data_IF_042014002953
#
_entry.id   IF_042014002953
#
_cell.length_a   1.000
_cell.length_b   1.000
_cell.length_c   1.000
_cell.angle_alpha   90.00
_cell.angle_beta   90.00
_cell.angle_gamma   90.00
#
_symmetry.space_group_name_H-M   'P 1'
#
loop_
_entity.id
_entity.type
_entity.pdbx_description
1 polymer ?
#
# COMPACT_ATOMS: atom_id res chain seq x y z
N UNK A 1 -4.69 13.14 -12.98
CA UNK A 1 -4.02 12.14 -12.64
C UNK A 1 -3.34 11.12 -13.59
N UNK A 2 -2.15 11.32 -13.90
CA UNK A 2 -1.35 10.97 -15.35
C UNK A 2 0.35 10.72 -14.83
N UNK A 3 0.43 11.30 -13.64
CA UNK A 3 2.18 11.06 -13.19
C UNK A 3 2.53 9.87 -12.48
N UNK A 4 1.54 8.71 -11.84
CA UNK A 4 1.65 8.16 -10.74
C UNK A 4 1.82 6.52 -11.51
N UNK A 5 2.42 6.72 -12.71
CA UNK A 5 2.73 5.13 -13.88
C UNK A 5 4.05 5.14 -14.55
N UNK A 6 4.87 6.16 -13.94
CA UNK A 6 6.38 6.82 -14.06
C UNK A 6 7.35 6.07 -14.14
N UNK A 7 7.26 5.75 -12.89
CA UNK A 7 7.96 4.65 -12.09
C UNK A 7 7.59 3.15 -12.76
N UNK A 8 8.30 2.61 -13.02
CA UNK A 8 8.39 1.08 -13.71
C UNK A 8 8.63 0.48 -12.39
N UNK A 9 7.58 -0.14 -11.41
CA UNK A 9 7.67 -1.25 -10.34
C UNK A 9 8.23 -2.46 -11.10
N UNK A 10 9.11 -2.94 -10.35
CA UNK A 10 9.72 -4.27 -10.93
C UNK A 10 8.83 -5.75 -9.83
N UNK A 11 8.59 -6.55 -10.37
CA UNK A 11 7.90 -7.77 -10.01
C UNK A 11 8.97 -8.09 -8.17
N UNK A 12 9.51 -7.49 -7.82
CA UNK A 12 10.08 -7.75 -6.10
C UNK A 12 9.18 -6.24 -5.64
N UNK A 13 8.66 -5.05 -6.01
CA UNK A 13 8.36 -3.82 -5.87
C UNK A 13 6.64 -4.13 -5.54
N UNK A 14 6.41 -4.80 -6.74
CA UNK A 14 4.77 -5.23 -6.90
C UNK A 14 4.43 -6.89 -5.56
N UNK A 15 5.44 -7.58 -5.37
CA UNK A 15 5.23 -8.40 -4.27
C UNK A 15 5.31 -7.90 -2.82
N UNK A 16 6.22 -6.70 -2.87
CA UNK A 16 6.21 -5.85 -1.58
C UNK A 16 4.75 -5.85 -0.95
N UNK A 17 4.29 -4.79 -1.74
CA UNK A 17 2.85 -4.01 -1.80
C UNK A 17 2.22 -4.71 -1.33
N UNK A 18 1.63 -6.07 -2.45
CA UNK A 18 0.89 -7.29 -2.38
C UNK A 18 0.88 -7.87 -1.21
N UNK A 19 2.11 -8.44 -0.39
CA UNK A 19 2.38 -8.67 1.11
C UNK A 19 1.57 -7.67 1.90
N UNK A 20 2.01 -6.71 2.05
CA UNK A 20 1.88 -5.23 2.55
C UNK A 20 0.18 -5.03 2.84
N UNK A 21 -0.70 -5.44 1.66
CA UNK A 21 -1.66 -4.71 1.24
C UNK A 21 -2.48 -6.09 1.83
N UNK A 22 -1.70 -7.49 1.33
CA UNK A 22 -2.72 -8.47 1.77
C UNK A 22 -2.49 -8.90 3.62
N UNK A 23 -1.44 -8.30 4.29
CA UNK A 23 -1.78 -8.34 5.36
C UNK A 23 -2.57 -7.44 5.86
N UNK A 24 -2.25 -6.28 5.41
CA UNK A 24 -3.18 -4.85 6.24
C UNK A 24 -4.81 -5.28 5.78
N UNK A 25 -5.12 -6.06 4.63
CA UNK A 25 -6.65 -6.32 4.59
C UNK A 25 -7.07 -7.31 5.44
N UNK A 26 -6.32 -8.09 5.93
CA UNK A 26 -6.86 -9.60 6.46
C UNK A 26 -6.65 -9.23 7.81
N UNK A 27 -6.00 -8.30 8.19
CA UNK A 27 -5.55 -7.72 9.53
C UNK A 27 -7.20 -6.89 9.77
N UNK A 28 -8.05 -6.38 8.59
CA UNK A 28 -9.12 -5.66 9.34
C UNK A 28 -10.55 -6.58 8.53
N UNK A 29 -10.13 -7.83 7.69
CA UNK A 29 -11.21 -8.59 7.51
C UNK A 29 -12.11 -8.28 6.44
N UNK A 30 -11.39 -7.06 5.41
CA UNK A 30 -11.71 -6.26 4.59
C UNK A 30 -12.08 -7.28 2.95
N UNK A 31 -12.97 -7.07 2.51
CA UNK A 31 -12.79 -8.28 1.18
C UNK A 31 -12.02 -7.25 -0.09
N UNK A 32 -11.65 -7.76 -1.51
CA UNK A 32 -10.82 -7.18 -2.07
C UNK A 32 -11.69 -6.03 -2.84
N UNK A 33 -12.80 -6.27 -3.04
CA UNK A 33 -13.71 -5.43 -3.92
C UNK A 33 -14.18 -4.39 -3.30
N UNK A 34 -13.30 -3.91 -1.54
CA UNK A 34 -13.48 -3.10 -0.92
C UNK A 34 -12.97 -1.48 -1.45
N UNK A 35 -13.41 -0.12 -1.29
CA UNK A 35 -13.14 0.82 -2.04
C UNK A 35 -11.88 0.91 -1.27
N UNK A 36 -11.51 0.66 0.21
CA UNK A 36 -10.48 0.91 1.25
C UNK A 36 -9.12 0.32 0.80
N UNK A 37 -9.68 -0.91 0.13
CA UNK A 37 -8.30 -1.49 -0.12
C UNK A 37 -7.92 -0.99 -1.62
N UNK A 38 -8.25 -0.51 -2.63
CA UNK A 38 -7.87 0.41 -3.19
C UNK A 38 -7.76 1.42 -3.19
N UNK A 39 -7.75 1.92 -2.31
CA UNK A 39 -7.30 3.44 -1.47
C UNK A 39 -5.67 3.28 -0.86
N UNK A 40 -6.13 1.89 0.01
CA UNK A 40 -4.71 1.51 0.60
C UNK A 40 -3.39 0.97 -0.04
N UNK A 41 -3.92 0.52 -0.89
CA UNK A 41 -3.05 0.45 -2.39
C UNK A 41 -2.64 1.34 -3.12
N UNK A 42 -3.12 2.88 -3.46
CA UNK A 42 -2.87 3.88 -3.79
C UNK A 42 -1.86 4.67 -2.49
N UNK A 43 -2.18 4.71 -1.28
CA UNK A 43 -1.20 4.89 -0.36
C UNK A 43 -0.22 4.33 0.03
N UNK A 44 -0.07 3.20 -0.30
CA UNK A 44 1.38 2.45 0.00
C UNK A 44 1.94 2.63 -1.43
N UNK A 45 1.36 2.56 -2.37
CA UNK A 45 1.98 3.06 -3.81
C UNK A 45 2.83 4.60 -3.09
N UNK A 46 2.21 5.50 -2.77
CA UNK A 46 2.70 6.62 -2.84
C UNK A 46 3.91 6.59 -1.89
N UNK A 47 3.85 6.18 -1.12
CA UNK A 47 4.89 5.92 0.39
C UNK A 47 6.05 4.75 -0.29
N UNK A 48 5.79 4.04 -1.08
CA UNK A 48 6.95 3.01 -0.95
C UNK A 48 7.57 3.82 -1.98
N UNK A 49 6.99 5.12 -3.42
CA UNK A 49 7.81 6.09 -4.03
C UNK A 49 8.46 7.54 -2.80
N UNK A 50 7.93 7.66 -1.72
CA UNK A 50 9.02 8.24 -1.06
C UNK A 50 10.04 7.51 -0.03
N UNK A 51 10.33 6.79 -0.60
CA UNK A 51 11.32 5.98 -0.35
C UNK A 51 11.40 4.87 0.67
N UNK A 52 10.06 3.97 1.33
CA UNK A 52 9.46 3.20 1.98
C UNK A 52 9.37 2.11 1.15
N UNK A 53 10.70 1.34 0.80
CA UNK A 53 10.84 0.26 -0.59
C UNK A 53 10.93 -1.10 0.25
N UNK A 54 10.73 -0.92 1.70
CA UNK A 54 10.58 -2.79 2.41
C UNK A 54 9.11 -2.87 2.88
N UNK A 55 8.78 -4.44 3.09
CA UNK A 55 7.53 -4.72 3.95
C UNK A 55 7.33 -4.14 5.15
N UNK A 56 8.59 -3.73 6.02
CA UNK A 56 8.71 -3.31 7.30
C UNK A 56 8.21 -1.48 6.99
N UNK A 57 9.15 -1.04 6.44
CA UNK A 57 8.60 0.48 6.22
C UNK A 57 7.33 0.90 5.69
N UNK A 58 7.33 0.51 4.94
CA UNK A 58 5.65 0.56 3.95
C UNK A 58 4.40 0.09 4.86
N UNK A 59 4.65 -0.76 5.82
CA UNK A 59 4.14 -1.48 6.98
C UNK A 59 3.86 -0.22 8.17
N UNK A 60 4.99 -0.57 8.33
CA UNK A 60 4.56 1.41 9.50
C UNK A 60 4.11 2.62 9.17
N UNK A 61 4.35 2.89 7.96
CA UNK A 61 3.80 4.11 6.91
C UNK A 61 2.85 4.06 6.97
N UNK A 62 1.76 2.93 6.52
CA UNK A 62 0.47 2.38 6.47
C UNK A 62 -0.02 2.15 7.63
N UNK A 63 0.28 2.10 8.73
CA UNK A 63 -0.37 2.27 10.30
C UNK A 63 -0.18 2.96 10.89
N UNK A 64 0.84 4.18 10.50
CA UNK A 64 0.88 5.09 10.42
C UNK A 64 0.05 6.66 10.01
N UNK A 65 0.02 6.19 8.45
CA UNK A 65 -0.59 6.91 7.57
C UNK A 65 -2.32 6.97 7.80
N UNK A 66 -2.36 8.02 8.51
CA UNK A 66 -4.19 8.50 9.19
C UNK A 66 -5.33 8.36 8.25
N UNK A 67 -5.13 8.21 7.22
CA UNK A 67 -6.17 8.08 5.70
C UNK A 67 -6.85 6.26 6.17
N UNK A 68 -5.66 5.41 6.46
CA UNK A 68 -5.86 3.98 6.72
C UNK A 68 -5.94 3.65 8.08
N UNK A 69 -5.21 4.40 9.09
CA UNK A 69 -5.78 4.32 10.62
C UNK A 69 -7.10 4.88 11.23
N UNK A 70 -7.41 6.08 10.17
CA UNK A 70 -9.17 6.26 10.78
C UNK A 70 -10.10 5.26 10.01
N UNK A 71 -9.84 4.25 8.83
CA UNK A 71 -10.72 3.09 8.47
C UNK A 71 -10.98 1.68 9.06
#
# INVERSE_FOLDING_TARGET
MRQFLETTFGPDELEILDIVLEEWRAQRGLPMDNPDVELAAAVMLNLFREGNRTIETLKAAAAEHRALSDL
#
